data_IF_986990830877
#
_entry.id   IF_986990830877
#
_cell.length_a   1.000
_cell.length_b   1.000
_cell.length_c   1.000
_cell.angle_alpha   90.00
_cell.angle_beta   90.00
_cell.angle_gamma   90.00
#
_symmetry.space_group_name_H-M   'P 1'
#
loop_
_entity.id
_entity.type
_entity.pdbx_description
1 polymer ?
#
# COMPACT_ATOMS: atom_id res chain seq x y z
N UNK A 1 -20.08 23.52 6.42
CA UNK A 1 -19.37 22.48 5.76
C UNK A 1 -18.19 23.17 5.66
N UNK A 2 -16.71 22.27 6.39
CA UNK A 2 -15.70 23.18 6.04
C UNK A 2 -15.29 22.53 4.61
N UNK A 3 -14.06 22.87 3.92
CA UNK A 3 -13.60 22.67 3.17
C UNK A 3 -13.09 21.63 2.87
N UNK A 4 -12.40 20.68 2.36
CA UNK A 4 -11.28 19.63 2.45
C UNK A 4 -10.30 20.33 2.42
N UNK A 5 -9.33 19.66 3.41
CA UNK A 5 -7.94 19.89 3.78
C UNK A 5 -7.22 19.95 1.90
N UNK A 6 -7.23 19.08 0.96
CA UNK A 6 -6.78 18.78 -0.32
C UNK A 6 -8.04 19.37 -0.80
N UNK A 7 -8.47 20.47 -0.90
CA UNK A 7 -9.27 21.17 -1.99
C UNK A 7 -8.23 21.70 -3.12
N UNK A 8 -7.20 21.85 -2.63
CA UNK A 8 -6.02 22.25 -3.32
C UNK A 8 -4.89 21.30 -4.29
N UNK A 9 -5.31 20.39 -3.43
CA UNK A 9 -4.21 19.07 -3.97
C UNK A 9 -2.91 18.80 -2.91
N UNK A 10 -2.60 17.56 -3.41
CA UNK A 10 -1.19 17.32 -2.23
C UNK A 10 -0.33 16.97 -3.26
N UNK A 11 0.79 17.18 -2.66
CA UNK A 11 2.12 16.20 -2.97
C UNK A 11 2.47 15.56 -2.97
N UNK A 12 2.87 14.83 -4.26
CA UNK A 12 3.54 13.48 -3.35
C UNK A 12 4.34 13.09 -4.70
N UNK A 13 5.80 12.41 -4.33
CA UNK A 13 6.97 11.27 -5.32
C UNK A 13 7.51 10.63 -4.31
N UNK A 14 7.37 9.49 -4.38
CA UNK A 14 8.16 8.43 -3.78
C UNK A 14 9.70 8.65 -3.94
N UNK A 15 10.51 8.53 -2.72
CA UNK A 15 11.57 9.06 -2.75
C UNK A 15 12.71 7.61 -2.72
N UNK A 16 11.86 6.23 -2.50
CA UNK A 16 12.56 5.16 -2.79
C UNK A 16 12.93 4.83 -1.52
N UNK A 17 12.49 5.39 -0.25
CA UNK A 17 13.09 5.49 1.16
C UNK A 17 12.79 4.12 1.34
N UNK A 18 11.85 3.29 1.72
CA UNK A 18 11.34 2.03 1.64
C UNK A 18 10.45 2.17 3.04
N UNK A 19 10.03 3.36 3.31
CA UNK A 19 9.16 3.42 4.84
C UNK A 19 8.27 2.40 4.63
N UNK A 20 7.53 2.59 3.77
CA UNK A 20 5.98 1.89 3.55
C UNK A 20 6.39 0.65 3.71
N UNK A 21 7.60 -0.07 3.40
CA UNK A 21 7.93 -1.48 3.28
C UNK A 21 8.42 -1.96 4.70
N UNK A 22 9.09 -1.35 5.57
CA UNK A 22 10.12 -1.55 6.55
C UNK A 22 9.94 -0.80 7.83
N UNK A 23 9.14 -0.08 8.34
CA UNK A 23 9.18 1.04 9.32
C UNK A 23 8.35 -0.03 10.98
N UNK A 24 7.04 -0.61 10.33
CA UNK A 24 6.99 -1.00 11.96
C UNK A 24 6.26 -2.41 11.26
N UNK A 25 5.78 -3.83 12.38
CA UNK A 25 5.24 -4.69 11.62
C UNK A 25 3.91 -4.42 11.21
N UNK A 26 3.23 -5.09 10.15
CA UNK A 26 2.15 -4.82 9.30
C UNK A 26 2.00 -6.05 8.33
N UNK A 27 0.39 -5.63 8.07
CA UNK A 27 -0.14 -6.27 7.14
C UNK A 27 -0.10 -5.73 5.81
N UNK A 28 0.35 -6.55 4.74
CA UNK A 28 -0.26 -6.46 3.29
C UNK A 28 -1.25 -6.97 2.56
N UNK A 29 -2.50 -6.76 2.87
CA UNK A 29 -3.56 -7.71 2.42
C UNK A 29 -3.62 -7.35 1.00
N UNK A 30 -4.21 -8.81 0.24
CA UNK A 30 -4.57 -8.98 -0.87
C UNK A 30 -5.74 -9.17 -1.54
N UNK A 31 -6.33 -8.33 -2.57
CA UNK A 31 -7.28 -9.12 -3.10
C UNK A 31 -6.85 -10.30 -4.08
N UNK A 32 -7.90 -10.78 -4.47
CA UNK A 32 -7.57 -11.86 -5.87
C UNK A 32 -6.62 -11.30 -6.89
N UNK A 33 -7.68 -10.19 -7.33
CA UNK A 33 -6.47 -9.39 -8.64
C UNK A 33 -5.41 -9.05 -7.93
N UNK A 34 -4.63 -8.56 -6.96
CA UNK A 34 -3.55 -8.18 -6.63
C UNK A 34 -2.87 -9.88 -6.60
N UNK A 35 -3.43 -10.44 -6.35
CA UNK A 35 -2.51 -12.44 -6.51
C UNK A 35 -2.32 -12.59 -7.64
N UNK A 36 -3.45 -12.25 -8.41
CA UNK A 36 -3.18 -12.75 -9.75
C UNK A 36 -2.40 -12.09 -10.43
N UNK A 37 -1.65 -10.66 -10.37
CA UNK A 37 -1.05 -9.79 -11.18
C UNK A 37 0.51 -9.78 -10.48
N UNK A 38 0.11 -10.05 -9.35
CA UNK A 38 1.93 -10.20 -8.73
C UNK A 38 2.52 -11.59 -9.37
N UNK A 39 1.03 -12.91 -9.40
CA UNK A 39 1.90 -13.93 -9.70
C UNK A 39 2.47 -13.94 -11.11
N UNK A 40 1.36 -13.25 -11.98
CA UNK A 40 1.85 -13.28 -13.33
C UNK A 40 3.36 -12.28 -13.16
N UNK A 41 3.60 -11.44 -13.07
CA UNK A 41 4.74 -10.19 -12.79
C UNK A 41 5.85 -11.48 -12.34
N UNK A 42 6.09 -12.08 -11.46
CA UNK A 42 6.66 -12.99 -11.43
C UNK A 42 7.10 -14.53 -11.86
N UNK A 43 5.88 -14.53 -13.04
CA UNK A 43 5.90 -16.08 -13.88
C UNK A 43 5.49 -17.16 -12.59
N UNK A 44 4.72 -17.20 -11.85
CA UNK A 44 4.29 -18.20 -11.10
C UNK A 44 2.69 -17.79 -11.42
N UNK A 45 2.69 -19.40 -11.25
CA UNK A 45 0.82 -19.18 -10.91
C UNK A 45 0.69 -18.87 -9.26
N UNK A 46 -0.80 -18.72 -9.20
CA UNK A 46 -0.91 -17.94 -7.72
C UNK A 46 -1.00 -18.85 -6.51
N UNK A 47 -1.00 -20.40 -7.04
CA UNK A 47 -0.47 -21.29 -5.64
C UNK A 47 1.02 -20.97 -5.32
N UNK A 48 1.56 -21.19 -6.31
CA UNK A 48 3.41 -21.16 -6.41
C UNK A 48 3.34 -20.01 -5.28
N UNK A 49 2.68 -18.43 -5.92
CA UNK A 49 3.13 -17.42 -5.20
C UNK A 49 2.47 -17.02 -4.08
N UNK A 50 1.26 -17.81 -3.77
CA UNK A 50 0.90 -17.37 -2.35
C UNK A 50 1.69 -18.60 -1.26
N UNK A 51 1.71 -19.56 -1.41
CA UNK A 51 2.89 -20.78 -0.57
C UNK A 51 3.79 -20.01 -0.46
N UNK A 52 4.95 -19.12 -1.09
CA UNK A 52 6.24 -18.73 -0.91
C UNK A 52 6.26 -17.10 -0.57
N UNK A 53 5.59 -16.02 -1.19
CA UNK A 53 5.22 -15.12 -0.54
C UNK A 53 4.14 -14.53 0.76
N UNK A 54 3.39 -15.48 0.92
CA UNK A 54 2.38 -15.26 1.53
C UNK A 54 2.11 -15.75 2.75
N UNK A 55 1.38 -15.30 3.84
CA UNK A 55 0.73 -16.01 4.69
C UNK A 55 -0.36 -15.61 4.86
N UNK A 56 -1.57 -16.87 6.15
CA UNK A 56 -3.10 -16.59 6.04
C UNK A 56 -2.97 -16.26 7.70
N UNK A 57 -3.84 -14.75 7.59
CA UNK A 57 -4.04 -14.14 8.74
C UNK A 57 -5.38 -14.41 9.22
N UNK A 58 -5.34 -15.24 10.51
CA UNK A 58 -6.58 -15.67 11.30
C UNK A 58 -7.03 -14.46 12.23
N UNK A 59 -8.31 -13.40 11.32
CA UNK A 59 -9.30 -12.91 12.05
C UNK A 59 -9.94 -12.92 12.78
N UNK A 60 -9.98 -14.36 13.14
CA UNK A 60 -11.42 -14.37 14.01
C UNK A 60 -12.80 -15.21 13.49
N UNK A 61 -13.49 -14.43 13.06
CA UNK A 61 -14.55 -14.70 12.00
C UNK A 61 -14.14 -14.99 10.35
N UNK A 62 -13.38 -14.70 9.90
CA UNK A 62 -12.73 -14.73 8.41
C UNK A 62 -11.15 -14.88 8.59
N UNK A 63 -10.54 -15.37 7.44
CA UNK A 63 -9.02 -15.47 7.52
C UNK A 63 -8.97 -14.58 6.28
N UNK A 64 -7.36 -14.04 5.76
CA UNK A 64 -7.13 -13.18 5.15
C UNK A 64 -5.72 -13.53 4.27
N UNK A 65 -5.31 -13.27 3.41
CA UNK A 65 -3.95 -13.12 2.94
C UNK A 65 -3.15 -12.33 3.08
N UNK A 66 -2.05 -12.12 3.45
CA UNK A 66 -0.96 -10.82 3.84
C UNK A 66 0.19 -11.26 3.33
N UNK A 67 1.26 -10.49 2.48
CA UNK A 67 2.33 -10.55 1.87
C UNK A 67 3.29 -10.89 3.82
N UNK A 68 4.18 -11.54 3.69
CA UNK A 68 5.21 -11.89 4.07
C UNK A 68 5.82 -11.03 4.88
N UNK A 69 6.61 -10.69 5.94
CA UNK A 69 7.91 -10.34 6.45
C UNK A 69 9.05 -10.88 6.76
N UNK A 70 10.14 -10.19 6.48
CA UNK A 70 11.21 -10.82 7.18
C UNK A 70 11.64 -10.77 8.52
N UNK A 71 12.30 -11.14 9.13
CA UNK A 71 12.72 -11.17 10.76
C UNK A 71 12.38 -9.73 11.22
N UNK A 72 13.48 -9.09 9.79
CA UNK A 72 13.25 -7.37 10.58
C UNK A 72 11.97 -6.40 10.43
N UNK A 73 11.18 -7.23 10.09
CA UNK A 73 9.94 -6.66 9.66
C UNK A 73 9.86 -5.48 8.01
N UNK A 74 11.00 -6.31 7.79
CA UNK A 74 10.93 -5.71 6.29
C UNK A 74 9.68 -6.34 5.39
N UNK A 75 9.48 -5.79 4.30
CA UNK A 75 8.59 -6.52 3.49
C UNK A 75 9.56 -7.85 3.00
N UNK A 76 8.52 -8.99 2.45
CA UNK A 76 9.33 -10.36 1.95
C UNK A 76 9.84 -9.59 0.21
N UNK A 77 9.43 -8.34 -0.35
CA UNK A 77 10.19 -7.96 -1.98
C UNK A 77 10.51 -6.99 -1.36
N UNK A 78 10.77 -6.24 -0.69
CA UNK A 78 12.12 -5.04 0.12
C UNK A 78 13.34 -5.83 -0.13
N UNK A 79 14.42 -5.42 -1.11
CA UNK A 79 15.56 -5.33 -1.38
C UNK A 79 16.17 -4.04 -1.54
N UNK A 80 17.34 -4.20 -0.92
CA UNK A 80 18.62 -3.28 -1.18
C UNK A 80 17.85 -1.82 -1.33
N UNK A 81 16.79 -1.42 -0.39
CA UNK A 81 15.87 -0.36 -0.45
C UNK A 81 15.05 -0.44 -1.27
N UNK A 82 14.78 -1.47 -2.21
CA UNK A 82 13.52 -1.12 -3.43
C UNK A 82 12.38 -2.52 -3.49
N UNK A 83 11.43 -2.35 -3.80
CA UNK A 83 10.62 -3.15 -4.10
C UNK A 83 11.05 -3.89 -5.03
N UNK A 84 11.15 -5.50 -5.31
CA UNK A 84 11.19 -6.06 -6.27
C UNK A 84 9.95 -6.23 -7.17
N UNK A 85 9.19 -5.84 -6.59
CA UNK A 85 7.63 -6.33 -7.32
C UNK A 85 7.19 -4.92 -7.28
N UNK A 86 7.70 -3.55 -7.93
CA UNK A 86 7.37 -2.08 -7.99
C UNK A 86 6.32 -1.75 -9.13
N UNK A 87 6.37 -2.78 -10.02
CA UNK A 87 5.45 -2.93 -11.04
C UNK A 87 4.26 -2.89 -10.98
N UNK A 88 4.10 -3.97 -10.21
CA UNK A 88 3.02 -5.07 -10.24
C UNK A 88 2.93 -5.41 -8.42
N UNK A 89 2.44 -3.87 -7.73
CA UNK A 89 2.79 -3.97 -6.48
C UNK A 89 1.06 -4.06 -5.99
N UNK A 90 0.73 -4.37 -4.96
CA UNK A 90 -0.18 -4.56 -4.21
C UNK A 90 -0.90 -3.00 -4.37
N UNK A 91 -2.17 -3.03 -4.68
CA UNK A 91 -3.10 -1.81 -4.91
C UNK A 91 -3.17 -0.84 -3.25
N UNK A 92 -2.59 -1.65 -1.94
CA UNK A 92 -2.65 -1.04 -1.00
C UNK A 92 -1.04 -0.09 -0.95
N UNK A 93 -0.38 -0.81 -1.90
CA UNK A 93 1.01 -0.30 -1.46
C UNK A 93 0.99 1.14 -2.58
N UNK A 94 0.39 0.68 -3.99
CA UNK A 94 0.70 1.55 -5.17
C UNK A 94 -0.39 2.97 -4.94
N UNK A 95 -1.35 2.74 -3.65
CA UNK A 95 -2.26 3.72 -3.49
C UNK A 95 -1.52 4.62 -2.30
N UNK A 96 -0.55 4.61 -1.47
CA UNK A 96 -0.18 4.96 -0.46
C UNK A 96 0.50 6.10 -1.19
N UNK A 97 0.81 7.46 -0.36
CA UNK A 97 -0.08 7.60 1.29
C UNK A 97 -1.66 8.05 1.15
N UNK A 98 -2.28 8.14 -0.12
CA UNK A 98 -3.80 8.32 -0.11
C UNK A 98 -4.91 7.57 0.24
N UNK A 99 -4.52 6.96 1.89
CA UNK A 99 -5.28 5.92 2.36
C UNK A 99 -6.48 7.20 3.17
N UNK A 100 -7.50 6.75 3.63
CA UNK A 100 -7.98 7.15 4.08
C UNK A 100 -7.68 7.66 5.31
N UNK A 101 -7.25 6.64 6.35
CA UNK A 101 -6.98 6.84 7.68
C UNK A 101 -5.47 8.58 7.29
N UNK A 102 -5.04 8.43 6.76
CA UNK A 102 -4.15 9.50 6.17
C UNK A 102 -4.85 10.27 5.15
N UNK A 103 -5.43 10.75 5.00
CA UNK A 103 -6.35 11.36 4.74
C UNK A 103 -8.02 12.17 5.36
N UNK A 104 -7.70 11.71 6.31
CA UNK A 104 -9.15 12.02 7.66
C UNK A 104 -8.80 13.34 8.18
N UNK A 105 -7.59 14.15 7.85
CA UNK A 105 -7.34 15.37 8.23
C UNK A 105 -5.94 15.44 7.78
N UNK A 106 -5.73 17.24 7.97
CA UNK A 106 -4.85 17.88 7.66
C UNK A 106 -3.69 17.11 8.61
N UNK A 107 -3.63 16.94 10.38
CA UNK A 107 -3.05 16.48 11.13
C UNK A 107 -2.79 15.36 10.51
N UNK A 108 -3.97 14.60 10.12
CA UNK A 108 -3.25 12.55 9.91
C UNK A 108 -1.89 13.27 8.81
N UNK A 109 -2.60 13.69 7.84
CA UNK A 109 -1.36 13.68 6.70
C UNK A 109 -0.15 14.56 7.46
N UNK A 110 -0.02 15.11 7.77
CA UNK A 110 1.25 15.69 8.32
C UNK A 110 1.95 14.67 9.22
N UNK A 111 1.55 14.10 9.94
CA UNK A 111 1.85 13.32 10.95
C UNK A 111 2.80 12.14 9.85
N UNK A 112 1.77 11.81 9.15
CA UNK A 112 2.38 10.83 7.93
C UNK A 112 3.56 11.25 7.79
N UNK A 113 3.62 12.47 6.58
CA UNK A 113 4.40 13.04 6.13
C UNK A 113 5.98 13.08 7.09
N UNK A 114 5.86 13.64 8.15
CA UNK A 114 6.94 12.98 9.03
C UNK A 114 7.81 11.47 8.98
N UNK A 115 7.40 10.60 8.45
CA UNK A 115 8.12 9.92 8.31
C UNK A 115 8.29 9.62 7.03
N UNK A 116 7.47 10.03 5.50
CA UNK A 116 7.73 9.78 4.89
C UNK A 116 7.90 11.42 3.57
N UNK A 117 9.41 10.74 3.41
CA UNK A 117 10.08 12.42 2.60
C UNK A 117 9.57 12.57 1.39
N UNK A 118 8.89 11.56 0.48
CA UNK A 118 8.08 11.89 -0.42
C UNK A 118 6.64 12.95 -0.45
N UNK A 119 6.42 12.89 1.01
CA UNK A 119 5.21 13.45 0.77
C UNK A 119 5.12 15.06 1.04
N UNK A 120 4.44 15.96 0.47
CA UNK A 120 4.59 17.14 0.54
C UNK A 120 5.57 17.84 -0.66
N UNK A 121 6.06 16.75 -1.92
CA UNK A 121 6.78 17.31 -2.75
C UNK A 121 6.72 16.03 -4.17
N UNK A 122 6.96 16.68 -5.34
CA UNK A 122 7.07 15.66 -6.62
C UNK A 122 5.71 16.11 -6.73
N UNK A 123 5.06 15.40 -7.75
CA UNK A 123 3.93 15.99 -9.03
C UNK A 123 2.58 15.90 -7.88
N UNK A 124 2.08 17.48 -8.24
CA UNK A 124 0.87 17.68 -7.73
C UNK A 124 -0.51 16.76 -8.22
N UNK A 125 -1.05 16.09 -6.77
CA UNK A 125 -2.22 15.34 -7.13
C UNK A 125 -3.26 15.85 -6.91
N UNK A 126 -4.42 17.00 -7.94
CA UNK A 126 -5.16 17.26 -7.76
C UNK A 126 -6.52 16.53 -6.75
N UNK A 127 -7.45 17.16 -6.37
CA UNK A 127 -8.43 16.29 -5.52
C UNK A 127 -9.03 15.25 -5.98
N UNK A 128 -9.58 15.42 -7.17
CA UNK A 128 -9.78 14.10 -8.02
C UNK A 128 -9.23 13.29 -7.93
N UNK A 129 -7.78 13.55 -8.52
CA UNK A 129 -6.85 12.49 -8.67
C UNK A 129 -6.86 11.33 -7.12
N UNK A 130 -6.70 12.34 -6.43
CA UNK A 130 -6.58 11.38 -4.89
C UNK A 130 -7.58 11.32 -4.66
N UNK A 131 -9.08 11.60 -5.07
CA UNK A 131 -10.28 10.46 -4.80
C UNK A 131 -10.50 9.33 -5.64
N UNK A 132 -10.09 9.35 -6.61
CA UNK A 132 -9.79 8.46 -7.38
C UNK A 132 -8.89 7.09 -7.19
N UNK A 133 -8.08 7.59 -6.38
CA UNK A 133 -6.74 6.82 -6.14
C UNK A 133 -7.28 6.04 -4.81
N UNK A 134 -8.11 6.85 -3.57
CA UNK A 134 -9.00 6.17 -2.39
C UNK A 134 -9.66 5.62 -2.94
N UNK A 135 -10.73 5.53 -3.69
CA UNK A 135 -11.85 4.95 -4.75
C UNK A 135 -11.10 3.64 -4.79
N UNK A 136 -10.05 3.51 -5.46
CA UNK A 136 -9.52 2.43 -6.51
C UNK A 136 -9.03 1.60 -5.11
N UNK A 137 -8.43 2.20 -3.93
CA UNK A 137 -7.85 1.38 -3.22
C UNK A 137 -9.32 0.36 -1.81
N UNK A 138 -10.57 1.50 -2.19
CA UNK A 138 -11.40 0.99 -0.93
C UNK A 138 -12.36 -0.15 -1.79
N UNK A 139 -12.01 0.20 -3.14
CA UNK A 139 -12.72 -1.03 -4.28
C UNK A 139 -11.91 -2.42 -4.22
N UNK A 140 -10.57 -2.54 -4.11
CA UNK A 140 -10.15 -3.40 -4.10
C UNK A 140 -9.82 -4.55 -2.48
N UNK A 141 -11.10 -4.70 -2.29
CA UNK A 141 -11.66 -5.61 -1.46
C UNK A 141 -10.28 -6.67 -1.14
N UNK A 142 -9.73 -6.89 -0.04
CA UNK A 142 -9.04 -7.66 0.56
C UNK A 142 -10.06 -9.40 0.44
N UNK A 143 -9.01 -10.40 -0.27
CA UNK A 143 -9.58 -11.76 -0.14
C UNK A 143 -9.92 -12.30 1.48
N UNK A 144 -11.09 -12.53 1.62
CA UNK A 144 -11.55 -13.00 2.92
C UNK A 144 -12.58 -14.44 2.71
N UNK A 145 -11.96 -15.60 3.66
CA UNK A 145 -11.94 -16.74 3.43
C UNK A 145 -12.75 -17.42 4.28
#
# INVERSE_FOLDING_TARGET
>A
MGSCFYEKGLKFGCKGCAYCCSCEPGYVFLSQDDMDRMASGLGLDVKTFTDTYCRIVDMGLFKMVSLLEKENNDCIFLKDGKCRVYSCRPVQCSTYPFWAHVLESRESWDEEARSCPGMNSGKLYTKDEIEAILQCRIENEPLMM
#
